data_IF_603596577522
#
_entry.id   IF_603596577522
#
_cell.length_a   1.000
_cell.length_b   1.000
_cell.length_c   1.000
_cell.angle_alpha   90.00
_cell.angle_beta   90.00
_cell.angle_gamma   90.00
#
_symmetry.space_group_name_H-M   'P 1'
#
loop_
_entity.id
_entity.type
_entity.pdbx_description
1 polymer ?
#
# COMPACT_ATOMS: atom_id res chain seq x y z
N UNK A 1 17.83 18.38 22.66
CA UNK A 1 16.91 18.96 21.87
C UNK A 1 16.04 17.44 21.79
N UNK A 2 14.36 17.72 21.83
CA UNK A 2 13.67 16.58 22.10
C UNK A 2 13.45 16.34 20.57
N UNK A 3 13.72 14.57 20.76
CA UNK A 3 13.62 13.70 19.58
C UNK A 3 11.91 13.31 18.94
N UNK A 4 11.78 14.87 18.01
CA UNK A 4 11.00 14.35 16.85
C UNK A 4 10.89 13.48 16.43
N UNK A 5 11.08 11.83 17.23
CA UNK A 5 11.24 10.66 15.90
C UNK A 5 9.98 10.41 15.51
N UNK A 6 10.26 10.19 14.34
CA UNK A 6 9.81 9.28 13.24
C UNK A 6 8.15 8.15 13.95
N UNK A 7 7.95 8.32 15.27
CA UNK A 7 6.86 7.27 15.98
C UNK A 7 5.66 8.62 15.32
N UNK A 8 5.37 9.27 14.71
CA UNK A 8 4.03 9.94 14.24
C UNK A 8 3.88 9.02 12.66
N UNK A 9 4.55 8.45 12.35
CA UNK A 9 4.16 7.77 11.10
C UNK A 9 4.37 5.80 11.45
N UNK A 10 4.78 5.38 12.50
CA UNK A 10 4.78 4.40 12.65
C UNK A 10 3.58 4.05 13.82
N UNK A 11 4.02 4.98 14.70
CA UNK A 11 3.31 5.30 16.22
C UNK A 11 2.13 5.16 16.51
N UNK A 12 1.57 4.14 15.52
CA UNK A 12 -0.15 3.99 15.64
C UNK A 12 -0.28 2.48 16.29
N UNK A 13 0.46 1.92 16.47
CA UNK A 13 0.67 0.98 16.85
C UNK A 13 1.17 0.62 18.39
N UNK A 14 1.18 1.05 19.41
CA UNK A 14 1.12 0.84 20.82
C UNK A 14 0.80 1.54 21.75
N UNK A 15 -0.74 1.61 22.32
CA UNK A 15 -1.15 2.33 23.49
C UNK A 15 -1.59 0.85 24.41
N UNK A 16 -0.87 0.86 25.15
CA UNK A 16 -1.14 -0.38 26.57
C UNK A 16 -2.71 -0.44 26.92
N UNK A 17 -2.85 -1.63 27.03
CA UNK A 17 -4.18 -1.86 27.47
C UNK A 17 -3.68 -1.47 29.25
N UNK A 18 -4.57 -1.04 30.25
CA UNK A 18 -4.54 -1.56 31.49
C UNK A 18 -5.95 -2.23 31.47
N UNK A 19 -6.01 -2.93 32.37
CA UNK A 19 -7.19 -3.90 32.66
C UNK A 19 -8.38 -3.04 33.56
N UNK A 20 -9.59 -3.12 33.60
CA UNK A 20 -10.17 -2.83 34.51
C UNK A 20 -11.35 -3.32 34.42
N UNK A 21 -11.83 -4.41 35.50
CA UNK A 21 -12.80 -5.23 35.07
C UNK A 21 -14.19 -4.51 35.19
N UNK A 22 -14.98 -4.63 34.52
CA UNK A 22 -16.94 -4.43 34.78
C UNK A 22 -17.56 -5.75 34.12
N UNK A 23 -18.80 -6.05 34.86
CA UNK A 23 -19.19 -7.40 35.04
C UNK A 23 -20.34 -7.68 33.60
N UNK A 24 -20.53 -8.63 33.51
CA UNK A 24 -21.00 -9.41 32.20
C UNK A 24 -22.78 -9.32 32.65
N UNK A 25 -23.14 -8.69 31.18
CA UNK A 25 -24.93 -8.32 31.21
C UNK A 25 -25.16 -9.30 29.82
N UNK A 26 -25.82 -10.85 29.80
CA UNK A 26 -26.11 -11.75 28.89
C UNK A 26 -27.22 -10.87 28.62
N UNK A 27 -27.38 -10.27 26.98
CA UNK A 27 -28.19 -9.55 26.43
C UNK A 27 -28.56 -10.71 24.57
N UNK A 28 -29.65 -10.84 24.84
CA UNK A 28 -29.48 -11.95 23.29
C UNK A 28 -28.92 -11.96 22.27
N UNK A 29 -28.33 -12.61 21.67
CA UNK A 29 -28.61 -12.56 20.16
C UNK A 29 -29.81 -12.56 19.23
N UNK A 30 -30.05 -11.26 18.69
CA UNK A 30 -30.72 -11.20 17.81
C UNK A 30 -30.15 -11.76 16.37
N UNK A 31 -30.91 -12.41 15.65
CA UNK A 31 -30.30 -12.68 14.20
C UNK A 31 -29.93 -11.62 13.40
N UNK A 32 -28.59 -11.68 12.83
CA UNK A 32 -28.08 -9.75 12.65
C UNK A 32 -28.63 -10.61 11.36
N UNK A 33 -29.85 -10.05 10.04
CA UNK A 33 -30.39 -10.54 9.24
C UNK A 33 -29.33 -9.77 7.98
N UNK A 34 -28.24 -10.78 7.87
CA UNK A 34 -28.02 -10.61 5.90
C UNK A 34 -28.75 -9.76 5.22
N UNK A 35 -28.86 -8.69 5.09
CA UNK A 35 -28.97 -8.19 3.58
C UNK A 35 -28.16 -8.16 2.86
N UNK A 36 -28.29 -9.12 2.41
CA UNK A 36 -27.09 -9.84 1.04
C UNK A 36 -27.53 -8.80 -0.09
N UNK A 37 -26.93 -7.42 -0.32
CA UNK A 37 -26.99 -6.29 -1.25
C UNK A 37 -26.54 -6.89 -2.80
N UNK A 38 -28.25 -7.36 -3.72
CA UNK A 38 -27.49 -8.19 -4.88
C UNK A 38 -26.89 -7.38 -5.89
N UNK A 39 -26.23 -6.46 -5.71
CA UNK A 39 -25.91 -5.18 -6.79
C UNK A 39 -23.82 -5.90 -6.62
N UNK A 40 -23.39 -6.17 -5.31
CA UNK A 40 -22.53 -6.41 -4.29
C UNK A 40 -22.26 -7.55 -4.95
N UNK A 41 -23.20 -8.84 -5.14
CA UNK A 41 -22.71 -10.37 -5.26
C UNK A 41 -21.59 -10.14 -5.84
N UNK A 42 -21.59 -9.31 -7.35
CA UNK A 42 -20.38 -9.55 -8.16
C UNK A 42 -19.24 -8.51 -7.90
N UNK A 43 -18.84 -7.41 -7.76
CA UNK A 43 -17.57 -6.64 -7.65
C UNK A 43 -16.58 -7.23 -6.73
N UNK A 44 -15.41 -7.42 -6.84
CA UNK A 44 -14.39 -7.54 -5.84
C UNK A 44 -14.07 -6.02 -5.56
N UNK A 45 -13.97 -5.95 -3.80
CA UNK A 45 -13.41 -4.96 -3.63
C UNK A 45 -11.78 -5.33 -2.78
N UNK A 46 -10.44 -4.91 -3.84
CA UNK A 46 -9.57 -5.26 -3.45
C UNK A 46 -8.62 -4.07 -3.10
N UNK A 47 -7.73 -4.07 -2.31
CA UNK A 47 -6.37 -2.90 -2.05
C UNK A 47 -5.40 -3.29 -2.76
N UNK A 48 -5.18 -2.25 -3.01
CA UNK A 48 -3.41 -2.85 -3.58
C UNK A 48 -2.90 -2.60 -2.54
N UNK A 49 -3.24 -1.99 -1.07
CA UNK A 49 -2.08 -1.62 0.14
C UNK A 49 -2.80 -0.91 1.11
N UNK A 50 -2.98 -1.96 2.44
CA UNK A 50 -3.59 -1.59 3.69
C UNK A 50 -2.48 -1.85 4.83
N UNK A 51 -3.22 -2.13 5.70
CA UNK A 51 -2.52 -2.36 7.15
C UNK A 51 -3.66 -3.25 7.68
N UNK A 52 -2.68 -4.18 8.97
CA UNK A 52 -3.63 -5.35 9.60
C UNK A 52 -3.96 -4.58 10.57
N UNK A 53 -5.25 -4.21 10.56
CA UNK A 53 -5.88 -2.97 11.79
C UNK A 53 -6.04 -3.49 12.96
N UNK A 54 -5.54 -2.74 14.09
CA UNK A 54 -5.67 -3.09 15.69
C UNK A 54 -7.11 -3.72 15.87
N UNK A 55 -8.08 -2.67 15.27
CA UNK A 55 -9.08 -3.34 15.64
C UNK A 55 -9.78 -4.42 14.61
N UNK A 56 -9.84 -5.60 14.73
CA UNK A 56 -10.33 -6.14 13.80
C UNK A 56 -12.02 -6.18 13.30
N UNK A 57 -12.87 -5.72 13.95
CA UNK A 57 -14.03 -4.97 13.70
C UNK A 57 -13.80 -4.69 12.09
N UNK A 58 -13.04 -3.60 11.97
CA UNK A 58 -13.13 -3.02 10.56
C UNK A 58 -12.84 -3.89 9.44
N UNK A 59 -12.34 -4.92 9.87
CA UNK A 59 -12.31 -5.60 8.82
C UNK A 59 -13.57 -6.06 8.01
N UNK A 60 -14.28 -6.35 9.10
CA UNK A 60 -15.86 -6.42 8.34
C UNK A 60 -16.61 -5.50 8.03
N UNK A 61 -16.64 -4.48 8.33
CA UNK A 61 -17.02 -3.45 8.54
C UNK A 61 -16.57 -2.47 7.25
N UNK A 62 -15.56 -2.16 6.90
CA UNK A 62 -15.01 -2.16 5.51
C UNK A 62 -15.03 -2.76 4.33
N UNK A 63 -15.80 -3.59 4.36
CA UNK A 63 -16.51 -5.06 3.62
C UNK A 63 -14.93 -5.51 2.56
N UNK A 64 -14.00 -5.39 3.03
CA UNK A 64 -12.72 -5.57 1.75
C UNK A 64 -12.73 -7.16 1.57
N UNK A 65 -12.55 -7.22 0.26
CA UNK A 65 -12.43 -9.01 -0.08
C UNK A 65 -11.08 -9.45 -0.31
N UNK A 66 -10.27 -8.82 -0.47
CA UNK A 66 -8.51 -9.02 -0.09
C UNK A 66 -7.72 -7.76 -0.12
N UNK A 67 -6.80 -7.36 0.31
CA UNK A 67 -5.82 -6.83 0.61
C UNK A 67 -3.92 -7.10 0.05
N UNK A 68 -3.43 -6.25 -0.43
CA UNK A 68 -1.77 -6.27 0.10
C UNK A 68 -2.10 -6.02 1.35
N UNK A 69 -1.13 -6.71 2.11
CA UNK A 69 -1.05 -6.43 3.74
C UNK A 69 0.28 -6.07 3.92
N UNK A 70 0.65 -4.48 4.08
CA UNK A 70 2.40 -4.13 3.99
C UNK A 70 2.57 -4.74 5.80
N UNK A 71 3.39 -5.58 5.84
CA UNK A 71 3.81 -6.45 7.28
C UNK A 71 5.13 -6.22 7.30
N UNK A 72 5.94 -4.61 6.75
CA UNK A 72 7.68 -4.42 6.81
C UNK A 72 7.44 -3.23 8.47
N UNK A 73 8.80 -4.11 8.86
CA UNK A 73 8.96 -3.68 10.29
C UNK A 73 10.53 -3.25 10.00
N UNK A 74 10.65 -1.63 10.61
CA UNK A 74 11.82 -0.67 11.46
C UNK A 74 12.75 -0.79 12.23
N UNK A 75 13.55 -1.21 12.05
CA UNK A 75 14.72 -1.09 13.44
C UNK A 75 16.08 0.04 13.42
N UNK A 76 15.85 0.14 14.35
CA UNK A 76 17.27 1.43 14.70
C UNK A 76 18.29 0.38 14.31
N UNK A 77 19.40 0.75 13.98
CA UNK A 77 20.75 0.39 13.28
C UNK A 77 21.42 1.23 13.78
N UNK A 78 22.49 1.29 15.20
CA UNK A 78 23.42 2.21 15.26
C UNK A 78 24.63 1.88 14.11
N UNK A 79 25.33 3.05 13.57
CA UNK A 79 26.41 2.70 12.96
C UNK A 79 27.60 2.76 13.40
N UNK A 80 28.80 2.83 12.99
CA UNK A 80 30.46 3.24 13.82
C UNK A 80 30.31 4.26 13.87
N UNK A 81 29.94 5.10 13.76
CA UNK A 81 30.43 6.55 14.03
C UNK A 81 29.47 7.16 14.54
N UNK A 82 28.19 6.51 15.39
CA UNK A 82 27.51 6.64 16.35
C UNK A 82 25.49 7.13 15.64
N UNK A 83 26.09 7.25 14.49
CA UNK A 83 24.78 7.71 13.90
C UNK A 83 23.25 6.76 13.91
N UNK A 84 22.34 7.06 14.30
CA UNK A 84 21.58 5.92 14.18
C UNK A 84 20.70 6.05 12.71
N UNK A 85 20.47 4.97 11.85
CA UNK A 85 19.85 4.65 11.21
C UNK A 85 18.29 3.72 11.17
N UNK A 86 17.74 3.86 10.32
CA UNK A 86 16.17 3.15 10.69
C UNK A 86 16.27 2.46 9.18
N UNK A 87 16.25 1.14 9.13
CA UNK A 87 16.28 0.16 8.24
C UNK A 87 15.31 -1.16 8.33
N UNK A 88 14.95 -1.44 7.54
CA UNK A 88 14.36 -2.94 6.82
C UNK A 88 15.46 -3.95 6.76
N UNK A 89 15.72 -4.25 8.15
CA UNK A 89 16.32 -5.81 8.36
C UNK A 89 15.56 -6.62 8.15
N UNK A 90 16.34 -7.49 7.54
CA UNK A 90 15.85 -9.33 7.64
C UNK A 90 15.17 -9.65 9.13
N UNK A 91 16.14 -9.53 10.23
CA UNK A 91 15.19 -9.42 11.41
C UNK A 91 14.00 -9.25 12.00
N UNK A 92 14.22 -7.88 12.14
CA UNK A 92 12.59 -7.04 11.97
C UNK A 92 11.78 -7.60 10.83
N UNK A 93 12.35 -7.61 9.80
CA UNK A 93 10.42 -8.17 8.83
C UNK A 93 10.62 -9.64 8.74
N UNK A 94 11.28 -10.57 9.77
CA UNK A 94 11.27 -11.85 9.87
C UNK A 94 9.77 -11.78 11.41
N UNK A 95 10.66 -11.13 11.93
CA UNK A 95 9.64 -11.38 13.47
C UNK A 95 8.74 -10.81 13.17
N UNK A 96 8.28 -9.56 12.14
CA UNK A 96 6.72 -8.48 11.95
C UNK A 96 6.21 -10.12 10.86
N UNK A 97 6.50 -10.71 10.52
CA UNK A 97 5.88 -11.80 9.27
C UNK A 97 5.26 -12.53 10.39
N UNK A 98 6.47 -13.25 11.40
CA UNK A 98 5.65 -14.07 12.21
C UNK A 98 4.51 -14.15 13.14
N UNK A 99 4.53 -12.78 13.41
CA UNK A 99 3.55 -11.52 14.43
C UNK A 99 2.15 -11.78 13.57
N UNK A 100 2.32 -11.05 12.55
CA UNK A 100 1.21 -11.14 11.67
C UNK A 100 0.34 -12.76 11.10
N UNK A 101 1.34 -13.39 10.76
CA UNK A 101 0.90 -14.91 10.52
C UNK A 101 0.33 -15.28 11.96
N UNK A 102 0.54 -15.55 12.61
CA UNK A 102 0.36 -15.93 14.23
C UNK A 102 -1.21 -15.19 14.79
N UNK A 103 -1.31 -13.53 14.21
CA UNK A 103 -2.52 -13.20 14.38
C UNK A 103 -3.38 -13.39 13.29
N UNK A 104 -3.28 -13.70 11.88
CA UNK A 104 -4.27 -14.14 11.07
C UNK A 104 -4.68 -15.79 11.53
N UNK A 105 -3.46 -15.97 11.98
CA UNK A 105 -3.85 -17.77 12.60
C UNK A 105 -5.02 -17.99 13.81
N UNK A 106 -5.24 -17.07 14.41
CA UNK A 106 -5.78 -16.61 15.74
C UNK A 106 -7.17 -16.52 15.09
N UNK A 107 -7.31 -16.13 14.16
CA UNK A 107 -8.64 -15.50 13.40
C UNK A 107 -9.41 -16.02 12.03
N UNK A 108 -9.59 -17.14 12.34
CA UNK A 108 -10.06 -18.16 11.11
C UNK A 108 -10.99 -17.95 10.92
N UNK A 109 -11.63 -17.34 11.60
CA UNK A 109 -13.10 -17.08 10.85
C UNK A 109 -13.43 -15.79 10.17
N UNK A 110 -12.55 -14.92 10.29
CA UNK A 110 -12.77 -13.75 9.52
C UNK A 110 -11.18 -13.68 8.72
N UNK A 111 -9.89 -13.96 9.06
CA UNK A 111 -8.89 -13.56 8.11
C UNK A 111 -8.14 -15.23 7.61
N UNK A 112 -7.65 -14.81 6.27
CA UNK A 112 -6.56 -15.79 5.56
C UNK A 112 -5.97 -15.47 5.27
N UNK A 113 -4.90 -15.90 5.07
CA UNK A 113 -3.36 -15.43 4.82
C UNK A 113 -2.95 -16.39 3.32
N UNK A 114 -3.41 -16.07 2.29
CA UNK A 114 -3.23 -15.62 1.04
C UNK A 114 -1.65 -16.63 0.77
N UNK A 115 -1.74 -17.71 0.04
CA UNK A 115 -0.49 -18.44 -0.05
C UNK A 115 -0.23 -18.11 -1.88
N UNK A 116 -2.01 -17.93 -2.45
CA UNK A 116 -2.06 -18.15 -3.92
C UNK A 116 -3.25 -17.27 -4.35
N UNK A 117 -3.31 -16.97 -5.33
CA UNK A 117 -4.78 -15.88 -6.16
C UNK A 117 -5.62 -16.70 -6.28
N UNK A 118 -5.46 -17.98 -6.01
CA UNK A 118 -7.11 -18.31 -5.66
C UNK A 118 -7.27 -18.71 -4.26
N UNK A 119 -6.44 -18.23 -3.61
CA UNK A 119 -7.11 -17.93 -1.74
C UNK A 119 -7.73 -17.01 -1.35
N UNK A 120 -7.75 -15.78 -2.03
CA UNK A 120 -8.71 -15.23 -2.43
C UNK A 120 -10.35 -15.32 -2.82
N UNK A 121 -10.02 -16.07 -3.51
CA UNK A 121 -12.06 -16.83 -4.24
C UNK A 121 -12.51 -17.75 -2.85
N UNK A 122 -11.45 -18.06 -2.51
CA UNK A 122 -11.75 -19.71 -1.36
C UNK A 122 -12.47 -18.31 0.15
N UNK A 123 -11.59 -17.77 0.67
CA UNK A 123 -11.94 -16.12 1.11
C UNK A 123 -13.05 -15.90 1.25
N UNK A 124 -13.40 -15.45 0.29
CA UNK A 124 -14.70 -14.72 -0.32
C UNK A 124 -15.78 -15.98 0.47
N UNK A 125 -15.94 -16.76 -0.56
CA UNK A 125 -16.33 -18.21 -0.55
C UNK A 125 -16.94 -18.86 1.37
N UNK A 126 -15.71 -18.37 2.19
CA UNK A 126 -16.10 -18.50 3.19
C UNK A 126 -16.08 -17.05 4.14
N UNK A 127 -16.35 -16.26 3.49
CA UNK A 127 -16.90 -15.04 4.23
C UNK A 127 -15.87 -14.38 4.96
N UNK A 128 -14.31 -14.86 4.45
CA UNK A 128 -13.01 -14.40 5.12
C UNK A 128 -12.34 -13.00 4.36
N UNK A 129 -11.41 -12.18 4.73
CA UNK A 129 -10.59 -11.27 4.20
C UNK A 129 -9.14 -12.13 3.63
N UNK A 130 -8.41 -12.41 2.53
CA UNK A 130 -7.93 -12.64 2.12
C UNK A 130 -6.76 -11.56 2.23
N UNK A 131 -5.50 -11.81 3.21
CA UNK A 131 -4.35 -11.07 3.07
C UNK A 131 -3.01 -11.64 2.32
N UNK A 132 -2.68 -10.98 1.50
CA UNK A 132 -1.11 -11.27 0.65
C UNK A 132 -0.04 -10.18 1.39
N UNK A 133 0.83 -11.24 2.08
CA UNK A 133 2.09 -10.20 2.37
C UNK A 133 2.73 -9.34 1.97
N UNK A 134 3.01 -8.52 2.34
CA UNK A 134 3.89 -7.61 1.10
C UNK A 134 5.01 -6.74 2.04
N UNK A 135 6.07 -6.70 1.70
CA UNK A 135 7.47 -5.88 2.50
C UNK A 135 7.60 -4.85 1.54
N UNK A 136 7.38 -3.54 2.06
CA UNK A 136 7.77 -2.50 1.07
C UNK A 136 9.28 -1.96 0.80
N UNK A 137 9.82 -2.68 0.82
CA UNK A 137 11.58 -2.34 0.55
C UNK A 137 12.41 -3.54 0.63
N UNK A 138 13.21 -3.64 -0.42
CA UNK A 138 13.88 -5.10 -0.31
C UNK A 138 15.33 -4.83 0.19
N UNK A 139 15.18 -3.70 1.24
CA UNK A 139 16.64 -3.72 1.85
C UNK A 139 16.19 -4.89 3.07
N UNK A 140 15.30 -5.62 3.35
CA UNK A 140 15.09 -6.68 4.01
C UNK A 140 15.93 -8.11 3.32
N UNK A 141 15.82 -8.43 2.37
CA UNK A 141 16.79 -9.38 1.84
C UNK A 141 18.10 -9.49 1.53
N UNK A 142 19.03 -7.65 2.37
CA UNK A 142 20.26 -7.76 3.03
C UNK A 142 20.96 -8.07 1.65
N UNK A 143 21.96 -9.08 2.11
CA UNK A 143 23.10 -9.45 0.95
C UNK A 143 22.66 -10.65 0.38
N UNK A 144 22.00 -11.65 0.90
CA UNK A 144 21.63 -13.00 0.43
C UNK A 144 20.22 -12.82 -0.55
N UNK A 145 20.22 -13.36 -1.61
CA UNK A 145 19.02 -13.34 -2.17
C UNK A 145 18.02 -14.94 -1.60
N UNK A 146 19.14 -15.45 -0.75
CA UNK A 146 18.79 -16.98 -0.33
C UNK A 146 17.27 -16.30 1.17
N UNK A 147 17.58 -15.04 1.19
CA UNK A 147 16.26 -14.85 2.44
C UNK A 147 14.80 -14.62 2.11
N UNK A 148 14.77 -14.37 0.41
CA UNK A 148 13.55 -14.71 -0.22
C UNK A 148 12.73 -16.00 -0.56
N UNK A 149 13.70 -16.93 -0.04
CA UNK A 149 13.46 -18.34 -0.28
C UNK A 149 12.47 -18.44 1.39
N UNK A 150 13.09 -18.07 2.58
CA UNK A 150 13.02 -18.12 3.72
C UNK A 150 11.63 -17.35 3.93
N UNK A 151 11.22 -15.56 3.87
CA UNK A 151 10.50 -15.18 3.43
C UNK A 151 9.14 -15.39 2.93
N UNK A 152 9.46 -15.98 1.42
CA UNK A 152 8.55 -16.92 0.56
C UNK A 152 7.68 -18.26 1.76
N UNK A 153 8.74 -18.88 2.51
CA UNK A 153 8.35 -20.10 3.50
C UNK A 153 7.38 -19.24 4.07
N UNK A 154 7.96 -18.12 5.24
CA UNK A 154 6.70 -17.73 6.07
C UNK A 154 5.41 -16.78 5.74
N UNK A 155 5.31 -17.18 3.75
CA UNK A 155 3.93 -16.35 3.48
C UNK A 155 4.24 -15.23 3.02
N UNK A 156 5.16 -14.69 2.42
CA UNK A 156 5.52 -12.83 1.58
C UNK A 156 4.88 -13.52 -0.01
N UNK A 157 4.31 -12.69 -0.33
CA UNK A 157 3.80 -13.03 -1.74
C UNK A 157 4.16 -11.79 -2.61
N UNK A 158 4.43 -10.87 -1.90
CA UNK A 158 4.76 -9.14 -2.51
C UNK A 158 5.72 -8.88 -1.83
N UNK A 159 6.53 -8.66 -2.80
CA UNK A 159 8.40 -7.27 -2.46
C UNK A 159 8.01 -6.07 -3.26
N UNK A 160 8.14 -5.08 -2.37
CA UNK A 160 8.52 -3.63 -3.08
C UNK A 160 10.20 -3.74 -3.15
N UNK A 161 11.02 -3.01 -4.70
CA UNK A 161 11.86 -3.05 -4.86
C UNK A 161 12.58 -2.52 -3.40
N UNK A 162 12.22 -0.76 -3.46
CA UNK A 162 12.53 0.20 -3.03
C UNK A 162 11.11 0.55 -1.86
N UNK A 163 11.79 1.32 -0.63
CA UNK A 163 10.96 2.24 0.02
C UNK A 163 11.21 3.77 -0.69
N UNK A 164 11.23 4.55 0.07
CA UNK A 164 11.41 6.86 -0.45
C UNK A 164 12.59 6.25 -1.40
N UNK A 165 14.06 5.80 -0.52
CA UNK A 165 15.33 5.74 -1.55
C UNK A 165 15.70 4.29 -2.24
N UNK A 166 16.53 4.57 -2.67
CA UNK A 166 16.98 3.29 -3.31
C UNK A 166 17.98 2.74 -2.18
N UNK A 167 17.84 1.60 -2.87
CA UNK A 167 18.94 0.76 -1.70
C UNK A 167 20.00 -0.25 -2.61
N UNK A 168 21.01 -1.51 -2.34
CA UNK A 168 21.67 -1.80 -3.11
C UNK A 168 21.19 -2.82 -4.19
N UNK A 169 19.75 -3.04 -4.05
CA UNK A 169 18.99 -3.25 -5.53
C UNK A 169 18.62 -2.42 -6.43
N UNK A 170 17.72 -1.28 -5.99
CA UNK A 170 17.17 -0.22 -7.43
C UNK A 170 17.37 1.06 -6.69
N UNK A 171 17.36 1.89 -7.49
CA UNK A 171 16.90 3.45 -7.15
C UNK A 171 15.71 3.78 -6.66
N UNK A 172 15.69 4.25 -5.67
CA UNK A 172 14.36 5.02 -4.96
C UNK A 172 13.63 6.46 -6.07
N UNK A 173 12.26 6.66 -5.58
CA UNK A 173 11.88 7.63 -6.26
C UNK A 173 12.18 9.09 -5.72
N UNK A 174 12.39 9.31 -4.77
CA UNK A 174 12.62 10.26 -3.75
C UNK A 174 14.35 10.31 -3.35
N UNK A 175 15.05 9.59 -4.29
CA UNK A 175 16.97 9.86 -4.08
C UNK A 175 17.11 10.84 -4.61
N UNK A 176 18.70 11.67 -4.35
CA UNK A 176 19.21 12.87 -4.59
C UNK A 176 20.06 13.05 -4.97
N UNK A 177 20.93 13.88 -5.24
CA UNK A 177 22.55 13.86 -6.13
C UNK A 177 23.38 13.35 -4.71
N UNK A 178 22.93 14.18 -3.31
CA UNK A 178 24.00 13.56 -2.41
C UNK A 178 23.23 12.03 -1.53
N UNK A 179 22.50 11.53 -2.63
CA UNK A 179 22.20 9.72 -2.30
C UNK A 179 22.77 9.35 -3.34
N UNK A 180 24.03 9.62 -4.25
CA UNK A 180 24.12 8.56 -5.05
C UNK A 180 23.47 9.13 -6.65
N UNK A 181 22.79 10.00 -6.66
CA UNK A 181 22.23 10.71 -7.73
C UNK A 181 20.76 10.31 -8.32
N UNK A 182 20.09 11.24 -8.99
CA UNK A 182 18.31 10.91 -9.02
C UNK A 182 18.32 9.85 -10.56
N UNK A 183 17.11 9.35 -9.70
CA UNK A 183 16.44 8.56 -11.17
C UNK A 183 17.22 7.35 -11.42
N UNK A 184 18.25 6.21 -10.21
CA UNK A 184 18.96 5.76 -10.49
C UNK A 184 18.60 4.01 -11.21
N UNK A 185 19.58 3.54 -12.15
CA UNK A 185 18.71 2.17 -12.38
C UNK A 185 18.57 1.14 -12.06
N UNK A 186 18.28 0.01 -11.94
CA UNK A 186 18.52 -1.31 -11.23
C UNK A 186 19.81 -1.62 -11.27
N UNK A 187 20.23 -2.14 -9.87
CA UNK A 187 21.72 -2.25 -9.97
C UNK A 187 21.87 -4.05 -10.25
N UNK A 188 22.64 -4.13 -10.64
CA UNK A 188 22.78 -6.04 -11.36
C UNK A 188 22.71 -6.70 -9.93
N UNK A 189 22.82 -6.41 -8.87
CA UNK A 189 21.84 -7.27 -7.77
C UNK A 189 20.48 -7.82 -8.29
N UNK A 190 19.97 -6.31 -8.15
CA UNK A 190 18.60 -5.79 -8.70
C UNK A 190 18.19 -6.76 -9.64
N UNK A 191 18.74 -6.90 -10.76
CA UNK A 191 17.86 -8.30 -12.16
C UNK A 191 18.45 -9.77 -11.63
N UNK A 192 19.18 -9.60 -10.62
CA UNK A 192 19.12 -11.10 -9.94
C UNK A 192 18.14 -11.50 -8.77
N UNK A 193 17.48 -10.23 -8.11
CA UNK A 193 16.66 -10.16 -7.10
C UNK A 193 15.18 -10.28 -7.90
N UNK A 194 15.10 -9.71 -9.12
CA UNK A 194 13.72 -9.82 -9.90
C UNK A 194 13.91 -11.05 -10.72
N UNK A 195 14.66 -11.51 -10.97
CA UNK A 195 14.65 -13.35 -11.39
C UNK A 195 14.48 -13.96 -10.05
N UNK A 196 14.91 -13.66 -9.10
CA UNK A 196 14.33 -14.94 -8.07
C UNK A 196 12.88 -14.71 -7.39
N UNK A 197 12.93 -13.56 -7.79
CA UNK A 197 11.13 -13.30 -7.17
C UNK A 197 10.31 -13.62 -8.11
N UNK A 198 10.78 -13.91 -9.77
CA UNK A 198 9.82 -14.59 -10.85
C UNK A 198 10.04 -16.32 -10.66
N UNK A 199 11.04 -16.69 -10.15
CA UNK A 199 11.20 -17.97 -10.22
C UNK A 199 10.43 -18.39 -8.82
N UNK A 200 10.01 -17.65 -8.33
CA UNK A 200 9.34 -18.02 -6.23
C UNK A 200 8.17 -17.67 -6.68
N UNK A 201 7.69 -17.01 -8.03
CA UNK A 201 6.03 -16.56 -7.92
C UNK A 201 5.47 -15.39 -6.71
N UNK A 202 7.14 -14.71 -6.78
CA UNK A 202 6.36 -13.50 -5.37
C UNK A 202 5.92 -12.36 -6.31
N UNK A 203 5.21 -11.92 -6.49
CA UNK A 203 5.17 -10.27 -6.97
C UNK A 203 5.55 -9.40 -6.83
N UNK A 204 6.34 -8.32 -7.93
CA UNK A 204 7.52 -7.55 -7.94
C UNK A 204 6.38 -6.18 -7.96
N UNK A 205 6.59 -5.66 -6.93
CA UNK A 205 6.05 -4.00 -6.65
C UNK A 205 7.10 -2.95 -7.33
N UNK A 206 6.57 -2.19 -7.98
CA UNK A 206 7.65 -0.89 -8.14
C UNK A 206 7.37 0.52 -7.40
N UNK A 207 6.46 0.20 -6.55
CA UNK A 207 5.76 1.45 -5.58
C UNK A 207 7.15 1.78 -5.25
N UNK A 208 7.32 3.27 -5.24
CA UNK A 208 8.88 4.21 -4.81
C UNK A 208 9.74 3.74 -5.71
N UNK A 209 9.68 2.78 -6.53
CA UNK A 209 10.89 2.78 -7.41
C UNK A 209 11.18 4.43 -7.85
N UNK A 210 12.91 4.79 -8.63
CA UNK A 210 12.70 5.52 -9.60
C UNK A 210 12.04 4.92 -10.95
N UNK A 211 11.95 5.88 -12.00
CA UNK A 211 11.10 5.42 -13.19
C UNK A 211 12.15 4.46 -14.03
N UNK A 212 13.67 5.09 -13.94
CA UNK A 212 14.85 4.05 -14.93
C UNK A 212 14.66 2.74 -13.61
N UNK A 213 14.80 2.73 -12.87
CA UNK A 213 14.83 1.01 -11.73
C UNK A 213 13.23 0.89 -12.20
N UNK A 214 12.22 1.21 -12.32
CA UNK A 214 10.96 0.41 -12.90
C UNK A 214 10.64 -0.01 -14.10
N UNK A 215 11.53 0.40 -15.10
CA UNK A 215 11.77 0.66 -16.40
C UNK A 215 12.61 -1.33 -17.22
N UNK A 216 13.19 -0.83 -16.00
CA UNK A 216 14.59 -1.83 -15.92
C UNK A 216 13.92 -3.27 -15.41
N UNK A 217 13.08 -3.22 -14.31
CA UNK A 217 12.71 -4.42 -13.54
C UNK A 217 11.62 -4.59 -14.54
N UNK A 218 10.58 -4.43 -15.49
CA UNK A 218 9.61 -4.26 -15.96
C UNK A 218 10.28 -4.91 -17.25
N UNK A 219 10.99 -4.80 -17.96
CA UNK A 219 12.16 -5.40 -18.77
C UNK A 219 13.15 -6.59 -18.25
N UNK A 220 13.33 -6.90 -17.41
CA UNK A 220 13.65 -7.80 -16.95
C UNK A 220 12.87 -9.04 -16.35
N UNK A 221 11.41 -8.26 -15.95
CA UNK A 221 10.73 -9.41 -15.52
C UNK A 221 10.09 -10.36 -16.57
N UNK A 222 10.00 -11.54 -16.31
CA UNK A 222 8.97 -12.41 -17.08
C UNK A 222 7.19 -12.77 -16.18
N UNK A 223 7.40 -11.78 -15.51
CA UNK A 223 6.11 -11.73 -15.13
C UNK A 223 5.34 -10.56 -15.07
N UNK A 224 4.15 -10.55 -14.57
CA UNK A 224 3.53 -8.85 -14.89
C UNK A 224 4.42 -8.28 -13.20
N UNK A 225 4.05 -7.12 -13.42
CA UNK A 225 4.61 -6.57 -12.27
C UNK A 225 3.52 -5.48 -12.13
N UNK A 226 3.72 -5.01 -10.68
CA UNK A 226 3.07 -4.01 -10.19
C UNK A 226 3.52 -2.85 -9.49
N UNK A 227 2.64 -1.59 -9.83
CA UNK A 227 2.82 -0.63 -8.97
C UNK A 227 1.65 -0.43 -8.06
N UNK A 228 1.94 -0.91 -6.49
CA UNK A 228 0.60 -1.51 -5.49
C UNK A 228 0.10 -0.17 -5.05
N UNK A 229 0.77 1.08 -5.08
CA UNK A 229 0.32 1.92 -4.88
C UNK A 229 0.89 3.43 -5.30
N UNK A 230 0.56 4.32 -5.94
CA UNK A 230 1.13 5.56 -6.09
C UNK A 230 0.31 6.53 -6.64
N UNK A 231 0.49 7.35 -8.10
CA UNK A 231 -0.47 8.48 -8.02
C UNK A 231 0.21 8.94 -9.62
N UNK A 232 -0.55 9.29 -10.96
CA UNK A 232 0.03 10.03 -12.21
C UNK A 232 0.96 11.12 -11.86
N UNK A 233 1.86 11.57 -12.14
CA UNK A 233 2.83 12.82 -11.94
C UNK A 233 2.31 13.70 -13.53
N UNK A 234 1.73 13.12 -14.12
CA UNK A 234 0.84 14.67 -15.06
C UNK A 234 0.09 15.25 -14.20
N UNK A 235 -0.54 14.54 -13.41
CA UNK A 235 -1.84 15.51 -12.40
C UNK A 235 -0.91 16.43 -11.61
N UNK A 236 0.05 15.26 -10.78
CA UNK A 236 0.32 16.28 -9.36
C UNK A 236 2.28 16.13 -10.14
N UNK A 237 2.96 17.00 -10.63
CA UNK A 237 4.32 17.26 -10.69
C UNK A 237 5.28 16.69 -9.48
N UNK A 238 5.55 15.42 -9.31
CA UNK A 238 6.00 15.32 -7.67
C UNK A 238 6.90 13.97 -8.16
N UNK A 239 8.19 13.82 -7.59
CA UNK A 239 8.85 12.57 -7.93
C UNK A 239 8.36 11.10 -7.01
N UNK A 240 7.66 11.33 -6.18
CA UNK A 240 6.74 10.12 -5.80
C UNK A 240 5.79 9.48 -6.48
N UNK A 241 5.30 10.51 -7.93
CA UNK A 241 4.15 10.22 -8.78
C UNK A 241 5.16 9.41 -10.16
N UNK A 242 4.63 8.75 -10.33
CA UNK A 242 4.76 7.91 -12.00
C UNK A 242 4.39 8.73 -13.20
N UNK A 243 5.61 8.58 -13.49
CA UNK A 243 5.28 9.23 -15.21
C UNK A 243 4.63 8.57 -16.05
N UNK A 244 3.98 9.06 -17.21
CA UNK A 244 2.73 7.99 -18.22
C UNK A 244 3.77 7.25 -18.73
N UNK A 245 4.81 7.12 -19.28
CA UNK A 245 5.80 6.25 -19.35
C UNK A 245 5.91 4.68 -18.64
N UNK A 246 5.68 5.22 -17.24
CA UNK A 246 6.40 3.71 -16.52
C UNK A 246 4.59 3.29 -16.46
N UNK A 247 3.57 4.09 -16.34
CA UNK A 247 2.46 3.86 -16.50
C UNK A 247 1.68 2.67 -17.29
N UNK A 248 2.52 3.29 -18.54
CA UNK A 248 2.17 2.10 -20.24
C UNK A 248 3.37 1.17 -19.90
N UNK A 249 4.46 1.11 -19.41
CA UNK A 249 5.06 0.21 -19.77
C UNK A 249 4.53 -1.25 -18.56
N UNK A 250 3.78 -0.77 -17.29
CA UNK A 250 2.96 -1.84 -16.39
C UNK A 250 2.10 -2.55 -17.35
N UNK A 251 1.22 -1.63 -17.81
CA UNK A 251 0.03 -2.20 -18.32
C UNK A 251 0.54 -2.82 -19.75
N UNK A 252 1.51 -2.86 -20.40
CA UNK A 252 1.69 -3.58 -21.75
C UNK A 252 2.49 -4.79 -21.00
N UNK A 253 3.11 -4.58 -19.85
CA UNK A 253 3.70 -5.74 -19.28
C UNK A 253 2.08 -6.57 -18.94
N UNK A 254 1.21 -6.51 -18.76
CA UNK A 254 0.17 -6.65 -18.06
C UNK A 254 0.12 -6.69 -16.56
N UNK A 255 0.06 -5.94 -16.20
CA UNK A 255 0.74 -5.50 -15.09
C UNK A 255 -0.41 -4.64 -14.53
N UNK A 256 -0.60 -4.15 -13.09
CA UNK A 256 -1.91 -3.29 -12.27
C UNK A 256 -0.89 -2.22 -11.54
N UNK A 257 -1.51 -0.75 -12.24
CA UNK A 257 -1.19 0.48 -11.25
C UNK A 257 -2.20 0.87 -10.13
N UNK A 258 -2.58 0.62 -9.00
CA UNK A 258 -3.49 0.73 -8.24
C UNK A 258 -2.70 2.68 -7.57
N UNK A 259 -4.08 3.11 -7.40
CA UNK A 259 -3.85 4.78 -7.43
C UNK A 259 -4.24 5.09 -5.46
N UNK A 260 -3.14 5.31 -5.04
CA UNK A 260 -3.44 5.96 -3.22
C UNK A 260 -4.15 6.79 -3.30
N UNK A 261 -4.34 7.09 -1.59
CA UNK A 261 -5.38 8.15 -1.05
C UNK A 261 -4.13 9.57 -0.37
N UNK A 262 -3.10 9.34 -1.01
CA UNK A 262 -1.93 10.52 -0.20
C UNK A 262 -2.71 11.82 -0.75
N UNK A 263 -3.33 12.30 -0.74
CA UNK A 263 -4.39 13.83 -0.96
C UNK A 263 -3.93 14.59 -1.77
N UNK A 264 -2.31 15.38 -1.22
CA UNK A 264 -1.27 15.92 -1.63
C UNK A 264 -0.35 15.27 -2.69
N UNK A 265 -0.67 14.21 -3.09
CA UNK A 265 0.18 13.69 -4.30
C UNK A 265 -1.20 13.42 -5.34
N UNK A 266 -2.22 13.21 -4.74
CA UNK A 266 -3.26 13.27 -6.03
C UNK A 266 -3.91 14.68 -6.44
N UNK A 267 -4.16 15.56 -6.05
CA UNK A 267 -4.39 17.34 -6.39
C UNK A 267 -3.44 18.12 -6.04
N UNK A 268 -3.53 19.24 -6.22
CA UNK A 268 -2.93 20.67 -6.57
C UNK A 268 -4.33 21.53 -5.95
N UNK A 269 -5.60 21.02 -6.01
CA UNK A 269 -6.68 21.44 -5.85
C UNK A 269 -6.39 22.08 -4.31
N UNK A 270 -6.82 23.54 -3.74
CA UNK A 270 -6.58 23.76 -2.12
C UNK A 270 -8.14 22.93 -1.31
N UNK A 271 -9.04 22.13 -2.12
CA UNK A 271 -9.75 21.33 -0.95
C UNK A 271 -9.63 19.75 -2.22
N UNK A 272 -9.38 19.17 -1.35
CA UNK A 272 -9.20 17.94 -2.37
C UNK A 272 -10.86 17.27 -1.80
N UNK A 273 -11.31 16.68 -2.84
CA UNK A 273 -12.51 15.50 -3.26
C UNK A 273 -12.20 14.22 -3.53
N UNK A 274 -13.38 13.14 -3.80
CA UNK A 274 -13.36 12.45 -4.34
C UNK A 274 -13.18 12.25 -5.64
N UNK A 275 -13.97 13.21 -6.14
CA UNK A 275 -13.16 13.43 -7.66
C UNK A 275 -12.01 13.79 -8.20
N UNK A 276 -11.43 14.08 -7.43
CA UNK A 276 -9.37 14.32 -7.99
C UNK A 276 -9.24 13.01 -7.80
N UNK A 277 -9.31 11.78 -6.75
CA UNK A 277 -9.36 10.64 -7.02
C UNK A 277 -9.31 9.56 -8.06
N UNK A 278 -11.02 10.22 -8.40
CA UNK A 278 -11.57 9.87 -9.87
C UNK A 278 -10.57 10.35 -10.96
N UNK A 279 -10.21 11.63 -10.85
CA UNK A 279 -9.52 11.72 -12.33
C UNK A 279 -7.79 10.84 -12.02
N UNK A 280 -7.38 11.01 -11.41
CA UNK A 280 -6.10 10.05 -11.35
C UNK A 280 -6.53 8.24 -12.24
N UNK A 281 -8.04 7.65 -11.58
CA UNK A 281 -8.29 6.62 -12.02
C UNK A 281 -8.46 6.62 -13.70
N UNK A 282 -8.68 7.84 -13.77
CA UNK A 282 -9.46 8.02 -15.23
C UNK A 282 -8.06 8.34 -16.16
N UNK A 283 -7.12 9.11 -15.26
CA UNK A 283 -5.70 9.19 -16.07
C UNK A 283 -4.77 7.82 -16.56
N UNK A 284 -5.24 7.27 -15.13
CA UNK A 284 -4.19 5.84 -15.70
C UNK A 284 -4.88 4.84 -16.63
N UNK A 285 -5.99 4.99 -16.42
CA UNK A 285 -7.38 4.10 -17.79
C UNK A 285 -6.93 4.71 -19.00
N UNK A 286 -6.71 6.52 -19.01
CA UNK A 286 -6.27 6.78 -20.22
C UNK A 286 -4.79 6.52 -21.03
N UNK A 287 -3.82 6.72 -20.11
CA UNK A 287 -2.38 6.09 -20.13
C UNK A 287 -2.56 4.40 -20.83
N UNK A 288 -2.83 3.68 -19.87
CA UNK A 288 -2.61 1.96 -19.58
C UNK A 288 -3.49 1.48 -20.13
N UNK A 289 -5.13 1.97 -20.55
CA UNK A 289 -6.53 1.06 -20.58
C UNK A 289 -6.96 0.45 -18.94
N UNK A 290 -8.12 0.22 -19.37
CA UNK A 290 -9.09 -0.35 -18.00
C UNK A 290 -8.68 -1.12 -17.44
N UNK A 291 -7.68 -2.29 -17.83
CA UNK A 291 -6.99 -3.51 -17.09
C UNK A 291 -5.98 -3.26 -16.68
N UNK A 292 -5.37 -1.87 -16.43
CA UNK A 292 -4.20 -1.51 -15.90
C UNK A 292 -4.33 -0.99 -14.42
N UNK A 293 -5.52 -0.36 -14.12
CA UNK A 293 -5.94 0.69 -13.14
C UNK A 293 -6.69 -0.55 -11.81
N UNK A 294 -6.59 0.48 -10.98
CA UNK A 294 -6.88 0.06 -9.88
C UNK A 294 -6.89 0.28 -8.60
N UNK A 295 -7.49 0.43 -7.36
CA UNK A 295 -7.74 0.98 -6.27
C UNK A 295 -6.38 0.66 -5.26
N UNK A 296 -5.57 1.40 -4.53
CA UNK A 296 -5.05 0.90 -2.94
C UNK A 296 -4.70 2.22 -2.46
N UNK A 297 -5.48 2.26 -0.84
CA UNK A 297 -5.18 3.04 -0.11
C UNK A 297 -4.07 4.11 0.51
N UNK A 298 -3.11 2.99 0.53
CA UNK A 298 -1.97 3.33 1.60
C UNK A 298 -2.29 3.69 2.87
N UNK A 299 -3.55 3.72 3.26
CA UNK A 299 -4.28 4.21 4.76
C UNK A 299 -4.70 3.11 5.37
N UNK A 300 -4.62 2.70 7.10
CA UNK A 300 -5.18 1.88 7.46
C UNK A 300 -7.11 2.01 7.02
N UNK A 301 -7.30 0.83 7.15
CA UNK A 301 -8.55 0.36 6.22
C UNK A 301 -10.00 1.40 6.91
N UNK A 302 -9.75 1.75 9.07
CA UNK A 302 -10.38 3.18 9.41
C UNK A 302 -10.17 4.64 8.81
N UNK A 303 -9.23 4.31 8.13
CA UNK A 303 -8.96 5.94 7.92
C UNK A 303 -7.31 6.25 8.19
N UNK A 304 -7.12 7.44 8.17
CA UNK A 304 -6.22 8.16 9.03
C UNK A 304 -7.18 8.59 10.34
N UNK A 305 -6.18 8.26 11.74
CA UNK A 305 -7.04 8.23 13.08
C UNK A 305 -6.80 9.72 13.51
N UNK A 306 -5.37 10.18 13.21
CA UNK A 306 -5.45 11.62 13.36
C UNK A 306 -6.78 12.34 13.08
N UNK A 307 -6.36 12.37 11.79
CA UNK A 307 -7.54 13.13 10.71
C UNK A 307 -8.99 12.79 11.60
N UNK A 308 -9.08 12.00 11.70
CA UNK A 308 -10.66 11.70 12.10
C UNK A 308 -10.95 12.10 13.76
N UNK A 309 -9.91 12.10 14.10
CA UNK A 309 -9.97 13.09 15.54
C UNK A 309 -10.25 14.06 15.02
N UNK A 310 -9.94 15.27 14.11
CA UNK A 310 -10.15 16.12 13.80
C UNK A 310 -11.27 16.57 12.67
N UNK A 311 -11.98 15.60 13.06
CA UNK A 311 -13.63 15.41 11.94
C UNK A 311 -13.05 15.77 10.43
N UNK A 312 -11.92 15.31 9.72
CA UNK A 312 -11.16 15.53 8.80
C UNK A 312 -10.96 16.82 8.37
N UNK A 313 -10.50 17.72 9.08
CA UNK A 313 -10.15 19.22 9.41
C UNK A 313 -8.36 19.28 8.39
N UNK A 314 -8.35 19.26 7.22
CA UNK A 314 -7.43 19.44 6.78
C UNK A 314 -6.43 20.58 6.87
N UNK A 315 -6.97 20.99 7.61
CA UNK A 315 -6.49 22.87 8.29
C UNK A 315 -5.85 22.45 9.33
N UNK A 316 -5.95 21.92 10.51
CA UNK A 316 -5.40 20.92 11.45
C UNK A 316 -4.36 20.29 11.21
N UNK A 317 -4.66 19.18 10.28
CA UNK A 317 -4.66 17.95 9.73
C UNK A 317 -3.12 18.29 9.43
N UNK A 318 -2.71 19.70 8.40
CA UNK A 318 -1.47 19.89 8.06
C UNK A 318 -0.69 20.48 9.03
N UNK A 319 -1.12 21.03 10.10
CA UNK A 319 -0.26 21.35 11.32
C UNK A 319 -0.13 19.90 11.82
N UNK A 320 -0.96 19.32 12.19
CA UNK A 320 0.24 18.25 12.30
C UNK A 320 1.64 16.97 11.87
N UNK A 321 1.02 17.64 10.46
CA UNK A 321 2.02 16.76 9.21
C UNK A 321 3.10 17.40 9.44
N UNK A 322 3.05 19.38 9.18
CA UNK A 322 4.50 20.08 9.25
C UNK A 322 5.43 19.91 9.68
N UNK A 323 5.58 19.56 11.21
CA UNK A 323 7.25 18.54 11.82
C UNK A 323 7.89 17.58 10.82
N UNK A 324 6.79 16.91 10.41
CA UNK A 324 7.38 15.08 9.46
C UNK A 324 8.11 15.91 8.21
N UNK A 325 7.13 16.97 7.47
CA UNK A 325 7.37 17.78 6.09
C UNK A 325 8.77 18.21 6.30
N UNK A 326 9.17 19.09 7.31
CA UNK A 326 10.04 20.17 7.89
C UNK A 326 11.43 19.30 7.91
N UNK A 327 11.19 17.89 8.36
CA UNK A 327 12.02 17.22 8.49
C UNK A 327 12.92 16.61 7.45
N UNK A 328 11.85 16.05 5.91
CA UNK A 328 12.27 15.78 4.72
C UNK A 328 12.76 16.85 4.02
N UNK A 329 12.16 18.34 3.96
CA UNK A 329 12.67 19.32 3.77
C UNK A 329 13.86 20.05 3.98
N UNK A 330 14.35 19.68 5.08
CA UNK A 330 15.59 19.92 6.06
C UNK A 330 16.62 19.29 5.09
N UNK A 331 16.11 17.95 5.08
CA UNK A 331 17.20 16.51 4.55
C UNK A 331 17.25 16.74 2.99
N UNK A 332 16.55 18.08 2.45
CA UNK A 332 16.80 18.06 0.57
C UNK A 332 15.83 16.29 0.40
N UNK A 333 15.42 16.40 0.60
CA UNK A 333 14.07 15.01 0.21
C UNK A 333 13.71 15.64 -0.88
N UNK A 334 13.65 14.73 -2.20
CA UNK A 334 13.34 15.10 -3.67
C UNK A 334 11.79 15.81 -3.13
N UNK A 335 11.42 16.63 -3.73
CA UNK A 335 9.56 16.98 -3.67
C UNK A 335 8.67 17.34 -2.56
N UNK A 336 10.10 17.60 -1.36
CA UNK A 336 9.21 18.27 0.20
C UNK A 336 9.87 19.00 0.14
N UNK A 337 10.11 20.05 -0.80
CA UNK A 337 10.20 21.34 -0.82
C UNK A 337 8.67 22.15 -0.56
N UNK A 338 8.04 22.03 -0.75
CA UNK A 338 6.37 22.45 -0.82
C UNK A 338 5.79 21.82 0.08
N UNK A 339 5.34 22.88 1.33
CA UNK A 339 4.42 22.50 2.25
C UNK A 339 2.94 22.08 1.08
N UNK A 340 2.29 20.55 1.99
CA UNK A 340 1.17 20.27 1.81
C UNK A 340 -0.07 21.73 2.18
N UNK A 341 -1.17 21.47 1.25
CA UNK A 341 -2.32 22.42 1.82
C UNK A 341 -3.49 21.61 2.26
N UNK A 342 -3.36 20.49 2.21
CA UNK A 342 -4.05 19.22 2.65
C UNK A 342 -3.22 17.48 2.69
N UNK A 343 -3.93 16.86 3.71
CA UNK A 343 -3.43 15.73 3.74
C UNK A 343 -4.55 14.37 3.57
N UNK A 344 -5.65 14.89 3.94
CA UNK A 344 -6.52 13.41 3.02
C UNK A 344 -7.96 14.36 2.28
N UNK A 345 -8.32 13.43 1.23
CA UNK A 345 -9.57 13.39 0.39
C UNK A 345 -10.99 12.79 2.05
N UNK A 346 -11.26 13.93 2.35
CA UNK A 346 -12.41 14.22 3.63
C UNK A 346 -13.43 12.78 3.41
N UNK A 347 -14.27 13.00 2.12
CA UNK A 347 -15.08 12.29 2.09
C UNK A 347 -14.97 10.45 1.94
N UNK A 348 -13.49 10.57 1.61
CA UNK A 348 -12.86 8.93 1.79
C UNK A 348 -12.06 8.21 2.83
N UNK A 349 -12.05 9.20 4.25
CA UNK A 349 -11.32 8.94 5.32
C UNK A 349 -12.28 8.19 5.66
N UNK A 350 -12.70 6.91 5.85
CA UNK A 350 -13.45 6.25 6.76
C UNK A 350 -13.66 5.04 5.73
N UNK A 351 -14.46 4.07 6.75
CA UNK A 351 -14.57 2.63 6.72
C UNK A 351 -15.45 2.42 5.07
N UNK A 352 -16.45 3.19 4.91
CA UNK A 352 -17.07 2.97 3.33
C UNK A 352 -16.30 3.27 2.27
N UNK A 353 -14.92 3.60 2.29
CA UNK A 353 -14.31 4.14 1.50
C UNK A 353 -14.57 3.26 0.05
N UNK A 354 -13.95 2.37 0.09
CA UNK A 354 -14.12 1.09 -1.11
C UNK A 354 -15.84 1.51 -1.95
N UNK A 355 -16.52 1.21 -1.06
CA UNK A 355 -18.43 1.68 -1.66
C UNK A 355 -18.47 2.90 -2.35
N UNK A 356 -17.89 4.10 -1.22
CA UNK A 356 -17.31 5.75 -2.18
C UNK A 356 -16.80 5.84 -3.49
N UNK A 357 -15.48 5.02 -3.65
CA UNK A 357 -14.80 5.39 -5.02
C UNK A 357 -16.17 4.72 -6.01
N UNK A 358 -16.45 3.57 -5.58
CA UNK A 358 -17.26 2.45 -6.47
C UNK A 358 -18.35 3.50 -6.67
N UNK A 359 -19.32 4.35 -5.73
CA UNK A 359 -20.46 4.86 -6.18
C UNK A 359 -19.50 6.23 -7.20
N UNK A 360 -18.73 6.75 -6.70
CA UNK A 360 -18.12 7.72 -7.61
C UNK A 360 -17.52 7.62 -9.01
N UNK A 361 -16.77 6.33 -9.05
CA UNK A 361 -16.81 5.83 -10.51
C UNK A 361 -17.60 5.31 -11.56
N UNK A 362 -18.85 5.07 -10.98
CA UNK A 362 -20.16 5.17 -11.68
C UNK A 362 -20.61 6.18 -12.26
N UNK A 363 -20.75 7.28 -10.79
CA UNK A 363 -21.37 8.47 -11.02
C UNK A 363 -20.62 8.91 -12.66
N UNK A 364 -18.79 8.84 -12.27
CA UNK A 364 -17.95 9.72 -13.34
C UNK A 364 -18.26 9.27 -14.87
N UNK A 365 -18.79 8.07 -15.02
CA UNK A 365 -19.00 6.92 -16.46
C UNK A 365 -19.03 6.32 -16.93
N UNK A 366 -17.90 5.60 -15.34
CA UNK A 366 -17.44 4.52 -16.07
C UNK A 366 -18.59 3.14 -16.05
N UNK A 367 -18.40 1.99 -17.02
CA UNK A 367 -19.60 0.84 -17.03
C UNK A 367 -19.67 0.46 -15.35
N UNK A 368 -20.18 -0.22 -15.46
CA UNK A 368 -20.60 -1.07 -14.33
C UNK A 368 -19.15 -2.44 -14.56
N UNK A 369 -18.85 -3.25 -15.78
CA UNK A 369 -17.81 -3.66 -15.67
C UNK A 369 -16.86 -3.34 -15.53
N UNK A 370 -16.01 -1.89 -15.93
CA UNK A 370 -15.27 -1.31 -15.47
C UNK A 370 -14.75 -1.30 -14.20
N UNK A 371 -16.06 -0.44 -13.47
CA UNK A 371 -15.77 -0.36 -12.08
C UNK A 371 -15.33 -1.31 -11.16
N UNK A 372 -16.09 -3.02 -11.88
CA UNK A 372 -15.68 -3.79 -11.36
C UNK A 372 -14.13 -4.28 -11.30
N UNK A 373 -13.43 -3.87 -12.38
CA UNK A 373 -11.94 -3.97 -12.93
C UNK A 373 -11.29 -3.24 -12.35
N UNK A 374 -11.68 -2.34 -12.19
CA UNK A 374 -11.15 -1.08 -11.22
C UNK A 374 -10.86 -1.59 -9.72
N UNK A 375 -12.27 -1.97 -8.69
CA UNK A 375 -12.72 -1.81 -7.27
C UNK A 375 -11.47 -3.52 -7.06
N UNK A 376 -11.51 -3.94 -8.07
CA UNK A 376 -10.65 -5.69 -7.34
C UNK A 376 -10.16 -6.64 -8.45
N UNK A 377 -10.99 -6.59 -10.14
CA UNK A 377 -11.01 -7.62 -11.12
C UNK A 377 -9.64 -7.67 -11.56
N UNK A 378 -8.82 -6.28 -11.37
CA UNK A 378 -7.76 -6.44 -11.66
C UNK A 378 -6.54 -7.02 -11.22
N UNK A 379 -6.67 -7.13 -9.94
CA UNK A 379 -6.03 -6.98 -8.78
C UNK A 379 -6.00 -8.79 -8.57
N UNK A 380 -7.16 -9.30 -8.73
CA UNK A 380 -7.68 -10.66 -8.69
C UNK A 380 -6.59 -11.51 -9.97
N UNK A 381 -6.91 -10.92 -11.03
CA UNK A 381 -6.34 -11.66 -12.27
C UNK A 381 -4.82 -11.69 -12.19
N UNK A 382 -4.19 -10.43 -11.58
CA UNK A 382 -2.82 -10.49 -11.13
C UNK A 382 -2.14 -11.38 -10.24
N UNK A 383 -3.00 -11.30 -9.25
CA UNK A 383 -2.73 -12.04 -8.21
C UNK A 383 -3.30 -13.43 -8.49
N UNK A 384 -3.84 -14.04 -9.63
CA UNK A 384 -3.74 -15.57 -9.53
C UNK A 384 -2.83 -15.60 -10.78
N UNK A 385 -2.21 -14.94 -11.64
CA UNK A 385 -1.08 -14.76 -12.59
C UNK A 385 -0.19 -15.47 -12.12
N UNK A 386 0.44 -14.56 -11.01
CA UNK A 386 1.77 -14.56 -10.36
C UNK A 386 2.03 -15.43 -9.30
N UNK A 387 0.54 -14.72 -8.63
CA UNK A 387 1.18 -15.78 -6.83
C UNK A 387 0.31 -17.24 -7.15
#
# INVERSE_FOLDING_TARGET
MPDVSRRSFAGLLGAGITASQLPLAISGCSPVSTVTDPERAQSWYIDGLSFLPADLSDIRASKIDAFICDISAIEQVEQADGTVNYRRTYRACMESIGAARARVAAHPDLLRLALTGADARLARKEAQTALFFQIQGADCVEESLSQVDEFYLEGLRVLQLTHHYGNVYAGGALDSDDRGGVNLPLSARGYELVEKLNQRGVLIDLSHASARSAHDAIAASSQPVVLSHGAARAIVNHARCSPDNVIRAIADGGGVFGVFMMSFWLTTAPEPQTRHYVEQLRHVANVGGIDAVAIANDYPLRGQENLLRLGNDNTQGVQEYLPWWQSLSERNVLGFDRQPSHVVIPELNNLDRMARIHDAILDAGFSASEADKVMGGNWLRVLEQVV
#
